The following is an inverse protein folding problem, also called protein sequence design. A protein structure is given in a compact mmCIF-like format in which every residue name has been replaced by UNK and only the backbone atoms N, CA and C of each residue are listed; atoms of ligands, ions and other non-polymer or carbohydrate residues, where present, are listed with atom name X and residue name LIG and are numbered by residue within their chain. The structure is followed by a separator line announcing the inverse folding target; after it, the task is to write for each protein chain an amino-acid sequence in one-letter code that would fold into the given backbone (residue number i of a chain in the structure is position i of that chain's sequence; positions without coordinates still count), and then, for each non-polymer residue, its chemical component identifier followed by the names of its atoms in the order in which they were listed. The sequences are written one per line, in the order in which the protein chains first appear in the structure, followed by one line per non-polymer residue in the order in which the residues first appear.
data_IF_646304487421
#
_entry.id   IF_646304487421
#
_cell.length_a   1.000
_cell.length_b   1.000
_cell.length_c   1.000
_cell.angle_alpha   90.00
_cell.angle_beta   90.00
_cell.angle_gamma   90.00
#
_symmetry.space_group_name_H-M   'P 1'
#
loop_
_entity.id
_entity.type
_entity.pdbx_description
1 polymer ?
#
# COMPACT_ATOMS: atom_id res chain seq x y z
N UNK A 1 23.80 3.21 -9.83
CA UNK A 1 22.50 3.91 -9.94
C UNK A 1 21.28 2.65 -9.35
N UNK A 2 20.46 3.23 -8.56
CA UNK A 2 19.99 1.62 -7.55
C UNK A 2 19.03 1.51 -8.21
N UNK A 3 19.04 0.34 -9.18
CA UNK A 3 17.44 -0.06 -9.94
C UNK A 3 16.46 -0.57 -8.73
N UNK A 4 15.83 0.29 -8.47
CA UNK A 4 14.30 0.10 -7.75
C UNK A 4 13.36 -1.00 -8.45
N UNK A 5 14.24 -2.20 -7.79
CA UNK A 5 13.87 -3.88 -8.50
C UNK A 5 11.79 -3.19 -8.45
N UNK A 6 10.78 -2.94 -8.99
CA UNK A 6 9.30 -3.36 -8.85
C UNK A 6 9.14 -4.32 -7.92
N UNK A 7 8.59 -4.04 -6.82
CA UNK A 7 7.97 -4.51 -5.97
C UNK A 7 6.81 -5.67 -5.99
N UNK A 8 6.82 -6.73 -6.06
CA UNK A 8 6.10 -8.25 -6.38
C UNK A 8 4.74 -7.59 -5.84
N UNK A 9 3.13 -7.08 -6.03
CA UNK A 9 2.16 -7.63 -5.99
C UNK A 9 2.14 -7.70 -4.13
N UNK A 10 2.70 -9.16 -3.93
CA UNK A 10 2.84 -9.84 -2.43
C UNK A 10 3.66 -8.91 -1.17
N UNK A 11 4.62 -8.56 -2.23
CA UNK A 11 5.99 -7.94 -1.56
C UNK A 11 4.87 -6.22 -1.14
N UNK A 12 4.38 -5.70 -2.05
CA UNK A 12 3.33 -4.22 -1.93
C UNK A 12 2.62 -4.80 -0.75
N UNK A 13 1.31 -5.56 -0.63
CA UNK A 13 0.85 -6.00 0.36
C UNK A 13 1.42 -5.97 1.56
N UNK A 14 2.57 -6.76 1.84
CA UNK A 14 3.22 -6.92 3.11
C UNK A 14 3.95 -6.00 3.82
N UNK A 15 4.04 -5.10 2.62
CA UNK A 15 4.62 -3.61 3.05
C UNK A 15 3.48 -2.72 3.66
N UNK A 16 3.01 -2.73 3.26
CA UNK A 16 0.92 -1.81 3.75
C UNK A 16 0.38 -2.46 5.35
N UNK A 17 0.68 -3.95 5.08
CA UNK A 17 0.74 -4.32 6.39
C UNK A 17 1.46 -3.99 7.57
N UNK A 18 2.83 -4.00 7.15
CA UNK A 18 3.97 -3.30 7.50
C UNK A 18 4.05 -1.90 8.57
N UNK A 19 3.11 -1.03 7.32
CA UNK A 19 3.14 -0.07 7.91
C UNK A 19 1.70 0.11 8.43
N UNK A 20 1.01 -0.57 8.68
CA UNK A 20 -0.08 -0.09 9.94
C UNK A 20 -1.40 -0.36 8.70
N UNK A 21 -1.48 -0.72 7.60
CA UNK A 21 -2.45 -0.62 7.15
C UNK A 21 -3.26 -1.92 7.32
N UNK A 22 -4.64 -2.16 7.19
CA UNK A 22 -5.23 -3.31 7.60
C UNK A 22 -5.91 -3.70 6.61
N UNK A 23 -5.26 -5.24 5.67
CA UNK A 23 -5.45 -5.77 4.55
C UNK A 23 -6.36 -6.83 4.94
N UNK A 24 -7.43 -6.97 4.66
CA UNK A 24 -8.65 -8.04 5.10
C UNK A 24 -8.62 -9.22 4.22
N UNK A 25 -8.94 -8.77 2.77
CA UNK A 25 -8.81 -9.74 1.40
C UNK A 25 -7.80 -9.59 0.61
N UNK A 26 -6.75 -10.32 1.05
CA UNK A 26 -5.32 -10.18 0.36
C UNK A 26 -5.87 -10.48 -1.43
N UNK A 27 -6.73 -11.19 -1.83
CA UNK A 27 -7.38 -11.58 -3.08
C UNK A 27 -7.51 -9.76 -3.59
N UNK A 28 -8.50 -9.28 -3.22
CA UNK A 28 -9.00 -8.08 -3.37
C UNK A 28 -7.65 -7.00 -3.25
N UNK A 29 -6.69 -6.99 -2.18
CA UNK A 29 -5.61 -6.16 -2.85
C UNK A 29 -4.66 -5.78 -3.53
N UNK A 30 -4.40 -7.82 -4.13
CA UNK A 30 -3.72 -7.72 -5.38
C UNK A 30 -4.37 -7.64 -6.80
N UNK A 31 -5.86 -7.57 -6.44
CA UNK A 31 -6.46 -7.07 -7.98
C UNK A 31 -6.42 -5.98 -7.89
N UNK A 32 -6.39 -5.16 -6.70
CA UNK A 32 -6.93 -3.79 -6.41
C UNK A 32 -5.25 -3.23 -7.23
N UNK A 33 -3.89 -3.95 -6.64
CA UNK A 33 -3.02 -3.09 -6.93
C UNK A 33 -2.18 -3.95 -8.41
N UNK A 34 -3.02 -4.27 -8.50
CA UNK A 34 -2.11 -4.90 -10.20
C UNK A 34 -3.48 -3.89 -11.41
N UNK A 35 -4.80 -3.39 -10.90
CA UNK A 35 -5.10 -2.89 -11.71
C UNK A 35 -4.73 -0.87 -11.51
N UNK A 36 -4.10 -0.13 -10.03
CA UNK A 36 -3.51 0.38 -9.77
C UNK A 36 -2.04 1.04 -10.46
N UNK A 37 -2.21 2.09 -11.03
CA UNK A 37 -0.65 2.16 -11.91
C UNK A 37 0.07 3.18 -10.79
N UNK A 38 1.71 2.71 -10.51
CA UNK A 38 2.51 3.10 -9.59
C UNK A 38 2.48 4.41 -9.36
N UNK A 39 2.21 5.71 -10.27
CA UNK A 39 2.41 6.82 -10.01
C UNK A 39 1.24 7.23 -9.65
N UNK A 40 -0.01 6.51 -9.37
CA UNK A 40 -1.44 7.15 -8.76
C UNK A 40 -1.36 6.76 -6.98
N UNK A 41 -0.60 5.45 -6.60
CA UNK A 41 -0.43 4.21 -5.83
C UNK A 41 -0.21 5.84 -4.53
N UNK A 42 0.55 6.61 -4.73
CA UNK A 42 1.22 7.46 -3.68
C UNK A 42 -0.31 8.33 -3.06
N UNK A 43 -1.12 8.89 -4.30
CA UNK A 43 -2.04 9.69 -4.03
C UNK A 43 -2.94 8.88 -3.73
N UNK A 44 -3.42 7.17 -3.39
CA UNK A 44 -4.39 6.39 -2.90
C UNK A 44 -4.60 6.94 -1.40
N UNK A 45 -3.08 6.34 -1.21
CA UNK A 45 -2.82 6.96 0.96
C UNK A 45 -2.27 7.60 1.18
N UNK A 46 -2.43 8.90 0.33
CA UNK A 46 -1.35 9.88 1.19
C UNK A 46 -2.41 10.45 2.21
N UNK A 47 -4.02 10.33 2.23
CA UNK A 47 -4.60 11.33 3.15
C UNK A 47 -4.74 10.11 4.41
N UNK A 48 -4.74 8.44 4.11
CA UNK A 48 -4.76 7.85 5.10
C UNK A 48 -3.29 7.48 6.24
N UNK A 49 -2.15 8.22 5.91
CA UNK A 49 -1.25 8.58 6.68
C UNK A 49 -1.03 9.12 7.52
N UNK A 50 -0.45 8.55 9.13
CA UNK A 50 -0.70 9.03 10.22
C UNK A 50 0.49 10.11 10.82
N UNK A 51 2.02 9.04 9.71
CA UNK A 51 2.87 9.92 10.14
C UNK A 51 3.24 9.90 8.44
N UNK A 52 3.65 10.92 7.78
CA UNK A 52 3.92 10.95 6.45
C UNK A 52 5.61 10.67 6.49
N UNK A 53 6.23 11.25 7.23
CA UNK A 53 7.73 10.90 7.32
C UNK A 53 8.18 9.75 6.96
N UNK A 54 7.78 8.48 8.69
CA UNK A 54 7.66 7.39 7.93
C UNK A 54 6.99 6.42 7.16
N UNK A 55 5.93 7.11 6.68
CA UNK A 55 5.32 6.33 5.44
C UNK A 55 3.73 5.69 6.33
N UNK A 56 3.45 5.57 7.40
CA UNK A 56 3.15 4.95 8.24
C UNK A 56 1.39 5.51 8.57
N UNK A 57 0.51 4.11 8.43
CA UNK A 57 -0.71 4.59 7.91
C UNK A 57 -1.50 4.74 9.37
N UNK A 58 -2.47 5.17 9.78
CA UNK A 58 -3.54 5.16 10.64
C UNK A 58 -4.44 4.26 10.99
N UNK A 59 -3.73 3.64 12.19
CA UNK A 59 -4.88 2.19 12.79
C UNK A 59 -5.85 1.30 12.36
N UNK A 60 -6.97 3.00 11.93
CA UNK A 60 -7.81 2.38 11.49
C UNK A 60 -7.90 2.13 10.14
N UNK A 61 -6.76 2.61 9.42
CA UNK A 61 -6.81 2.43 7.68
C UNK A 61 -6.55 1.21 6.97
N UNK A 62 -8.53 0.89 6.33
CA UNK A 62 -8.38 -0.41 5.87
C UNK A 62 -8.37 -0.32 4.05
N UNK A 63 -7.69 -1.19 3.71
CA UNK A 63 -7.79 -1.34 2.08
C UNK A 63 -9.12 -1.96 1.69
N UNK A 64 -10.13 -1.15 1.63
CA UNK A 64 -11.51 -1.10 1.09
C UNK A 64 -11.50 -2.00 -0.35
N UNK A 65 -12.76 -2.67 -0.28
CA UNK A 65 -13.62 -3.18 -1.27
C UNK A 65 -14.58 -2.25 -1.51
#
# INVERSE_FOLDING_TARGET
MANKESRSIDEQIELLKQRGMLVGDEGFAARHLAHISYYRLKGYWWDMQSDRANHLFQPDSKLED
#
